data_IF_819396757736
#
_entry.id   IF_819396757736
#
_cell.length_a   1.000
_cell.length_b   1.000
_cell.length_c   1.000
_cell.angle_alpha   90.00
_cell.angle_beta   90.00
_cell.angle_gamma   90.00
#
_symmetry.space_group_name_H-M   'P 1'
#
loop_
_entity.id
_entity.type
_entity.pdbx_description
1 polymer ?
#
# COMPACT_ATOMS: atom_id res chain seq x y z
N UNK A 1 -94.52 14.58 0.53
CA UNK A 1 -94.61 15.16 -0.95
C UNK A 1 -93.99 13.63 -1.30
N UNK A 2 -94.04 13.14 -2.49
CA UNK A 2 -93.51 12.53 -3.33
C UNK A 2 -92.15 12.59 -3.64
N UNK A 3 -91.40 11.71 -4.11
CA UNK A 3 -90.95 10.16 -5.04
C UNK A 3 -89.74 9.81 -4.92
N UNK A 4 -90.08 8.42 -4.98
CA UNK A 4 -88.92 7.81 -5.69
C UNK A 4 -87.95 8.04 -6.94
N UNK A 5 -86.91 7.50 -7.01
CA UNK A 5 -85.81 7.04 -8.07
C UNK A 5 -84.52 6.87 -8.35
N UNK A 6 -83.65 6.06 -8.62
CA UNK A 6 -83.19 5.60 -9.13
C UNK A 6 -81.37 6.11 -9.78
N UNK A 7 -80.32 5.84 -10.12
CA UNK A 7 -79.46 4.62 -9.59
C UNK A 7 -77.94 5.03 -10.75
N UNK A 8 -77.13 4.00 -9.67
CA UNK A 8 -75.55 3.97 -10.80
C UNK A 8 -74.89 5.76 -11.39
N UNK A 9 -73.53 5.53 -10.47
CA UNK A 9 -72.38 5.76 -11.69
C UNK A 9 -70.98 5.39 -10.64
N UNK A 10 -70.07 4.59 -11.10
CA UNK A 10 -68.94 3.89 -11.00
C UNK A 10 -67.91 4.93 -10.74
N UNK A 11 -67.76 4.89 -9.18
CA UNK A 11 -66.20 5.38 -8.86
C UNK A 11 -65.49 4.16 -7.61
N UNK A 12 -64.78 3.89 -8.60
CA UNK A 12 -63.52 2.88 -7.95
C UNK A 12 -62.64 3.97 -6.86
N UNK A 13 -62.40 3.89 -5.45
CA UNK A 13 -62.06 4.50 -4.15
C UNK A 13 -60.73 3.58 -4.45
N UNK A 14 -59.76 3.80 -5.41
CA UNK A 14 -58.81 3.51 -5.53
C UNK A 14 -57.73 4.02 -4.14
N UNK A 15 -57.30 3.40 -2.99
CA UNK A 15 -57.09 3.55 -1.57
C UNK A 15 -55.79 4.23 -2.24
N UNK A 16 -55.51 5.41 -1.69
CA UNK A 16 -54.44 6.14 -1.60
C UNK A 16 -53.27 5.51 -1.10
N UNK A 17 -53.40 4.37 0.07
CA UNK A 17 -52.66 3.75 0.88
C UNK A 17 -51.56 2.63 0.15
N UNK A 18 -51.93 2.35 -1.13
CA UNK A 18 -51.27 1.38 -1.77
C UNK A 18 -49.89 2.39 -2.63
N UNK A 19 -50.23 3.46 -2.73
CA UNK A 19 -49.38 4.57 -3.15
C UNK A 19 -48.28 4.45 -2.13
N UNK A 20 -48.66 5.01 -1.09
CA UNK A 20 -47.59 5.28 0.60
C UNK A 20 -46.73 4.04 0.41
N UNK A 21 -47.60 2.64 0.45
CA UNK A 21 -46.65 1.63 0.89
C UNK A 21 -45.61 1.48 -0.19
N UNK A 22 -45.68 1.61 -1.80
CA UNK A 22 -44.73 1.08 -2.29
C UNK A 22 -44.01 1.95 -2.52
N UNK A 23 -44.04 3.64 -2.40
CA UNK A 23 -43.00 4.71 -2.41
C UNK A 23 -42.25 4.38 -1.23
N UNK A 24 -42.62 3.85 -0.06
CA UNK A 24 -42.37 3.63 1.31
C UNK A 24 -41.18 2.66 0.92
N UNK A 25 -41.68 1.64 0.44
CA UNK A 25 -40.69 0.21 0.20
C UNK A 25 -39.52 0.57 -0.89
N UNK A 26 -39.81 1.47 -2.04
CA UNK A 26 -38.65 1.37 -2.86
C UNK A 26 -37.62 2.78 -2.21
N UNK A 27 -38.11 3.52 -1.19
CA UNK A 27 -37.10 4.53 -0.77
C UNK A 27 -36.31 3.34 0.54
N UNK A 28 -36.84 2.40 1.46
CA UNK A 28 -36.26 1.17 2.05
C UNK A 28 -35.63 0.15 0.85
N UNK A 29 -35.73 -0.10 -0.13
CA UNK A 29 -35.22 -0.99 -0.69
C UNK A 29 -33.92 -0.16 -1.58
N UNK A 30 -34.26 1.49 -2.06
CA UNK A 30 -32.73 2.29 -2.45
C UNK A 30 -31.83 2.19 -0.84
N UNK A 31 -32.36 2.76 0.52
CA UNK A 31 -31.40 2.70 1.47
C UNK A 31 -31.01 1.05 1.80
N UNK A 32 -31.25 0.01 1.39
CA UNK A 32 -31.11 -1.26 1.21
C UNK A 32 -29.98 -1.73 0.35
N UNK A 33 -29.93 -0.95 -0.54
CA UNK A 33 -28.59 -1.74 -1.28
C UNK A 33 -27.37 -0.92 -0.66
N UNK A 34 -27.27 -1.60 0.93
CA UNK A 34 -25.87 -1.43 1.32
C UNK A 34 -24.45 -2.02 0.40
N UNK A 35 -24.59 -0.94 -0.88
CA UNK A 35 -23.20 -0.96 -1.30
C UNK A 35 -22.55 0.06 0.15
N UNK A 36 -21.55 -0.16 1.10
CA UNK A 36 -21.01 0.13 1.99
C UNK A 36 -20.51 2.20 1.17
N UNK A 37 -21.75 2.78 2.03
CA UNK A 37 -21.42 4.10 1.42
C UNK A 37 -20.38 4.82 2.47
N UNK A 38 -19.10 3.71 1.64
CA UNK A 38 -17.79 4.30 2.80
C UNK A 38 -17.37 5.80 2.40
N UNK A 39 -16.95 6.49 3.11
CA UNK A 39 -16.69 7.89 3.12
C UNK A 39 -15.57 8.02 2.38
N UNK A 40 -15.45 8.46 0.80
CA UNK A 40 -13.97 8.38 -0.18
C UNK A 40 -13.13 9.33 0.91
N UNK A 41 -11.95 8.87 0.87
CA UNK A 41 -10.63 10.15 1.63
C UNK A 41 -10.64 11.07 0.81
N UNK A 42 -10.50 11.78 1.60
CA UNK A 42 -10.31 13.58 1.09
C UNK A 42 -9.35 13.78 1.70
N UNK A 43 -8.31 15.38 1.40
CA UNK A 43 -7.53 15.78 1.98
C UNK A 43 -8.17 16.87 2.84
N UNK A 44 -8.10 16.60 4.11
CA UNK A 44 -8.40 17.92 5.06
C UNK A 44 -7.55 19.28 4.91
N UNK A 45 -7.21 19.00 3.64
CA UNK A 45 -6.07 20.69 4.06
C UNK A 45 -4.73 20.72 3.28
N UNK A 46 -4.11 21.57 2.37
CA UNK A 46 -2.69 21.73 2.25
C UNK A 46 -1.81 20.57 3.14
N UNK A 47 -1.20 20.31 2.08
CA UNK A 47 0.14 19.30 2.52
C UNK A 47 1.14 20.99 3.49
N UNK A 48 1.98 20.15 4.50
CA UNK A 48 2.81 20.80 5.05
C UNK A 48 4.35 19.89 5.24
N UNK A 49 5.26 20.78 5.36
CA UNK A 49 6.57 20.01 5.44
C UNK A 49 6.68 19.31 6.57
N UNK A 50 7.22 18.05 6.75
CA UNK A 50 7.29 17.06 7.83
C UNK A 50 8.49 17.01 8.35
N UNK A 51 9.22 16.86 6.97
CA UNK A 51 11.18 16.37 7.42
C UNK A 51 12.15 17.22 6.04
N UNK A 52 12.58 18.06 6.50
CA UNK A 52 13.31 18.68 5.64
C UNK A 52 14.63 18.65 6.15
N UNK A 53 15.99 19.32 5.20
CA UNK A 53 17.09 19.30 5.70
C UNK A 53 17.65 20.75 4.37
N UNK A 54 18.76 21.33 4.88
CA UNK A 54 19.23 22.37 3.53
C UNK A 54 20.22 21.21 2.37
N UNK A 55 20.44 20.77 3.13
CA UNK A 55 21.63 19.81 2.27
C UNK A 55 21.59 18.29 1.91
N UNK A 56 20.03 17.91 1.93
CA UNK A 56 19.68 16.75 1.67
C UNK A 56 18.29 16.26 1.46
N UNK A 57 17.85 15.14 0.38
CA UNK A 57 17.31 14.91 -0.23
C UNK A 57 16.82 13.87 0.72
N UNK A 58 15.01 13.85 1.08
CA UNK A 58 14.96 12.25 1.61
C UNK A 58 14.03 11.95 0.84
N UNK A 59 13.61 10.74 0.59
CA UNK A 59 12.71 9.67 0.05
C UNK A 59 12.68 8.38 0.57
N UNK A 60 11.08 7.82 0.15
CA UNK A 60 11.05 6.75 0.62
C UNK A 60 10.26 6.23 2.35
N UNK A 61 9.30 7.27 2.44
CA UNK A 61 8.93 7.45 3.78
C UNK A 61 7.85 6.19 4.03
N UNK A 62 8.31 5.84 5.38
CA UNK A 62 7.45 4.71 5.76
C UNK A 62 7.13 4.58 7.33
N UNK A 63 5.49 4.43 7.28
CA UNK A 63 4.58 5.01 9.17
C UNK A 63 5.41 3.39 9.48
N UNK A 64 5.73 3.59 11.08
CA UNK A 64 5.73 2.63 11.89
C UNK A 64 4.23 1.90 12.16
N UNK A 65 4.04 0.38 12.15
CA UNK A 65 2.98 0.19 12.32
C UNK A 65 1.53 0.54 13.27
N UNK A 66 2.20 1.04 14.65
CA UNK A 66 1.69 2.32 15.20
C UNK A 66 1.39 4.07 15.49
N UNK A 67 2.08 3.98 13.65
CA UNK A 67 2.12 5.40 13.44
C UNK A 67 3.23 6.49 14.20
N UNK A 68 4.01 6.07 15.35
CA UNK A 68 4.70 6.81 16.17
C UNK A 68 5.59 7.49 15.93
N UNK A 69 5.98 6.86 14.44
CA UNK A 69 7.40 6.39 13.86
C UNK A 69 7.57 6.92 11.95
N UNK A 70 7.89 7.58 11.87
CA UNK A 70 8.70 7.70 10.36
C UNK A 70 9.75 7.21 10.14
N UNK A 71 9.56 5.68 9.43
CA UNK A 71 11.02 5.82 8.08
C UNK A 71 11.24 6.40 7.18
N UNK A 72 12.58 7.02 6.87
CA UNK A 72 12.73 7.41 5.60
C UNK A 72 14.11 7.19 4.98
N UNK A 73 14.41 7.25 3.88
CA UNK A 73 15.81 7.56 3.40
C UNK A 73 15.96 8.58 2.74
N UNK A 74 18.08 8.81 2.64
CA UNK A 74 17.76 9.68 2.20
C UNK A 74 18.34 9.61 0.16
N UNK A 75 18.44 10.53 -0.49
CA UNK A 75 18.50 10.70 -2.03
C UNK A 75 19.94 9.19 -2.49
N UNK A 76 19.45 8.55 -3.58
CA UNK A 76 20.03 7.00 -4.01
C UNK A 76 19.77 6.08 -2.82
N UNK A 77 18.95 6.04 -2.06
CA UNK A 77 18.71 5.11 -0.96
C UNK A 77 19.42 4.33 -0.01
N UNK A 78 20.39 5.89 0.54
CA UNK A 78 21.22 5.60 1.49
C UNK A 78 21.41 5.54 2.83
N UNK A 79 21.57 4.42 2.93
CA UNK A 79 20.88 4.64 4.65
C UNK A 79 19.15 4.70 4.90
N UNK A 80 18.80 5.06 6.54
CA UNK A 80 17.76 4.84 6.78
C UNK A 80 17.86 5.39 8.20
N UNK A 81 16.84 6.63 8.26
CA UNK A 81 16.78 7.70 9.24
C UNK A 81 15.28 7.57 9.70
N UNK A 82 15.01 7.94 11.18
CA UNK A 82 13.89 7.73 11.95
C UNK A 82 13.45 9.20 12.19
N UNK A 83 12.05 9.55 12.41
CA UNK A 83 11.78 10.69 13.27
C UNK A 83 10.62 10.44 14.08
N UNK A 84 10.25 11.52 15.08
CA UNK A 84 8.69 11.07 15.66
C UNK A 84 7.70 11.44 14.54
N UNK A 85 6.11 10.95 14.72
CA UNK A 85 5.38 11.34 13.65
C UNK A 85 4.97 13.01 13.70
N UNK A 86 5.51 13.75 14.32
CA UNK A 86 5.69 15.38 14.50
C UNK A 86 6.86 16.05 13.52
N UNK A 87 7.93 14.92 12.97
CA UNK A 87 8.68 15.38 12.53
C UNK A 87 10.40 15.61 13.73
N UNK A 88 9.73 15.82 14.74
CA UNK A 88 10.97 15.73 15.59
C UNK A 88 12.03 14.68 15.63
N UNK A 89 12.94 14.13 16.95
CA UNK A 89 13.71 13.79 17.03
C UNK A 89 14.57 12.80 15.75
N UNK A 90 14.73 13.64 14.70
CA UNK A 90 15.29 13.42 13.90
C UNK A 90 16.43 12.23 13.58
N UNK A 91 17.25 11.24 13.20
CA UNK A 91 18.26 10.22 14.33
C UNK A 91 18.67 9.27 12.97
N UNK A 92 19.98 9.08 12.53
CA UNK A 92 20.12 7.96 11.42
C UNK A 92 20.33 6.76 11.83
N UNK A 93 19.45 5.51 11.65
CA UNK A 93 19.70 4.16 12.18
C UNK A 93 20.03 3.77 11.53
N UNK A 94 21.02 3.59 10.19
CA UNK A 94 21.65 3.21 9.25
C UNK A 94 22.51 3.82 8.68
N UNK A 95 23.92 3.83 7.99
CA UNK A 95 24.35 5.06 6.70
C UNK A 95 24.34 3.83 5.68
N UNK A 96 24.16 2.39 6.11
CA UNK A 96 24.66 1.40 5.01
C UNK A 96 23.81 1.85 3.24
N UNK A 97 25.17 1.59 2.50
CA UNK A 97 24.76 1.84 0.71
C UNK A 97 23.10 0.64 0.68
N UNK A 98 22.48 1.33 -0.28
CA UNK A 98 21.19 1.01 -0.10
C UNK A 98 19.94 0.56 0.18
N UNK A 99 20.53 0.58 1.75
CA UNK A 99 19.24 0.44 2.64
C UNK A 99 17.77 0.77 2.65
N UNK A 100 18.22 2.04 1.84
CA UNK A 100 16.24 2.53 1.91
C UNK A 100 15.50 2.00 0.63
N UNK A 101 15.94 1.29 0.07
CA UNK A 101 15.32 0.49 -1.38
C UNK A 101 14.27 -0.90 -0.45
N UNK A 102 13.14 -0.34 -0.57
CA UNK A 102 11.93 -1.36 -0.27
C UNK A 102 12.46 -1.69 0.95
N UNK A 103 13.09 -0.86 2.20
CA UNK A 103 12.81 -1.70 3.13
C UNK A 103 11.55 -1.92 4.48
N UNK A 104 11.37 -2.47 5.07
CA UNK A 104 10.24 -3.06 5.50
C UNK A 104 9.85 -2.64 7.16
N UNK A 105 8.91 -2.01 8.34
CA UNK A 105 8.95 -2.31 9.10
C UNK A 105 8.55 -3.67 9.80
N UNK A 106 9.09 -4.49 10.51
CA UNK A 106 8.48 -5.36 11.71
C UNK A 106 7.07 -4.86 11.72
N UNK A 107 6.26 -6.76 11.90
CA UNK A 107 4.94 -6.15 12.02
C UNK A 107 4.57 -5.41 13.80
N UNK A 108 5.47 -5.84 14.59
CA UNK A 108 5.36 -5.22 16.35
C UNK A 108 6.56 -3.71 15.99
N UNK A 109 6.72 -3.35 14.74
CA UNK A 109 7.59 -1.85 15.02
C UNK A 109 8.83 -1.67 15.38
N UNK A 110 9.41 -2.95 16.00
CA UNK A 110 10.80 -2.71 17.05
C UNK A 110 11.75 -2.81 15.74
N UNK A 111 11.61 -3.16 14.92
CA UNK A 111 13.20 -3.53 13.90
C UNK A 111 12.82 -2.94 12.27
N UNK A 112 13.73 -3.31 11.77
CA UNK A 112 13.73 -2.65 10.05
C UNK A 112 14.46 -3.74 9.27
N UNK A 113 13.54 -4.14 8.62
CA UNK A 113 14.07 -4.81 7.61
C UNK A 113 14.64 -4.15 6.43
N UNK A 114 15.51 -4.45 5.69
CA UNK A 114 16.41 -4.12 5.05
C UNK A 114 17.62 -4.37 4.18
N UNK A 115 17.40 -4.74 2.63
CA UNK A 115 18.93 -5.45 1.46
C UNK A 115 19.43 -4.20 1.85
N UNK A 116 20.91 -4.26 1.86
CA UNK A 116 21.77 -3.51 1.51
C UNK A 116 22.74 -3.75 0.37
N UNK A 117 23.61 -2.92 0.29
CA UNK A 117 24.95 -3.58 -0.66
C UNK A 117 26.15 -2.90 -0.09
N UNK A 118 27.16 -3.96 -0.49
CA UNK A 118 28.64 -3.60 -0.37
C UNK A 118 28.87 -4.13 -1.75
N UNK A 119 29.96 -3.27 -2.13
CA UNK A 119 31.37 -3.49 -3.13
C UNK A 119 32.47 -4.09 -3.12
N UNK A 120 32.63 -5.31 -3.46
CA UNK A 120 34.55 -5.76 -3.32
C UNK A 120 34.64 -6.30 -5.03
N UNK A 121 36.03 -5.80 -4.53
CA UNK A 121 37.04 -5.96 -6.22
C UNK A 121 35.38 -5.84 -7.74
N UNK A 122 34.98 -4.61 -7.58
CA UNK A 122 34.07 -4.38 -8.09
C UNK A 122 33.00 -5.08 -8.68
N UNK A 123 32.53 -5.73 -7.76
CA UNK A 123 31.72 -6.56 -7.92
C UNK A 123 30.48 -6.32 -6.32
N UNK A 124 29.09 -6.19 -7.00
CA UNK A 124 28.18 -5.72 -6.19
C UNK A 124 27.94 -7.28 -5.51
N UNK A 125 27.46 -6.97 -4.31
CA UNK A 125 26.65 -7.92 -3.41
C UNK A 125 25.64 -7.49 -2.72
N UNK A 126 24.81 -8.00 -2.27
CA UNK A 126 23.49 -7.67 -1.73
C UNK A 126 23.27 -8.39 -0.76
N UNK A 127 23.32 -7.87 0.83
CA UNK A 127 23.00 -8.45 2.08
C UNK A 127 21.27 -8.18 2.75
N UNK A 128 20.92 -8.60 3.43
CA UNK A 128 19.45 -8.94 4.28
C UNK A 128 19.82 -8.67 5.75
N UNK A 129 19.18 -7.37 6.38
CA UNK A 129 19.94 -6.92 7.69
C UNK A 129 18.79 -6.36 8.23
N UNK A 130 18.46 -7.22 9.64
CA UNK A 130 17.33 -6.38 10.60
C UNK A 130 17.86 -5.55 11.47
N UNK A 131 17.47 -4.38 11.49
CA UNK A 131 18.21 -3.15 12.44
C UNK A 131 17.21 -2.99 13.79
N UNK A 132 17.81 -2.83 15.10
CA UNK A 132 16.60 -2.32 16.20
C UNK A 132 16.64 -1.12 15.96
N UNK A 133 15.17 -0.81 16.09
CA UNK A 133 14.82 0.99 15.73
C UNK A 133 15.65 1.94 17.25
N UNK A 134 15.26 0.98 18.33
CA UNK A 134 15.87 1.89 19.18
C UNK A 134 17.34 2.51 19.70
N UNK A 135 18.33 1.14 19.24
CA UNK A 135 19.55 1.40 19.80
C UNK A 135 20.38 1.21 18.26
N UNK A 136 19.83 0.86 17.22
CA UNK A 136 20.54 0.68 15.99
C UNK A 136 21.68 -0.40 15.75
N UNK A 137 21.18 -1.56 16.45
CA UNK A 137 22.12 -2.57 16.47
C UNK A 137 21.40 -3.35 14.94
N UNK A 138 22.01 -4.26 14.54
CA UNK A 138 21.22 -5.39 13.85
C UNK A 138 22.14 -6.83 13.51
N UNK A 139 21.24 -7.67 13.24
CA UNK A 139 21.95 -8.76 12.81
C UNK A 139 21.83 -9.08 11.03
N UNK A 140 22.89 -9.60 10.79
CA UNK A 140 22.30 -10.22 9.09
C UNK A 140 22.16 -11.53 9.13
N UNK A 141 20.70 -11.73 8.30
CA UNK A 141 20.35 -12.71 8.01
C UNK A 141 20.69 -13.17 6.86
N UNK A 142 21.20 -12.67 5.94
CA UNK A 142 21.74 -13.23 4.80
C UNK A 142 23.17 -12.63 4.67
N UNK A 143 24.13 -13.39 4.37
CA UNK A 143 25.26 -13.22 4.19
C UNK A 143 25.38 -12.18 2.67
N UNK A 144 26.53 -11.91 2.44
CA UNK A 144 26.79 -11.40 0.51
C UNK A 144 27.03 -12.35 -0.24
N UNK A 145 25.65 -11.95 -0.73
CA UNK A 145 24.96 -12.96 -2.21
C UNK A 145 24.42 -12.19 -3.51
N UNK A 146 25.23 -12.26 -4.72
CA UNK A 146 24.68 -11.76 -6.34
C UNK A 146 23.53 -12.82 -6.34
N UNK A 147 22.58 -13.42 -5.37
CA UNK A 147 21.43 -14.48 -5.76
C UNK A 147 20.42 -13.83 -5.51
N UNK A 148 20.49 -13.07 -4.32
CA UNK A 148 18.96 -12.01 -3.30
C UNK A 148 17.98 -11.47 -4.85
N UNK A 149 17.06 -12.02 -5.06
CA UNK A 149 15.93 -11.20 -6.45
C UNK A 149 14.69 -11.13 -5.81
N UNK A 150 14.42 -9.55 -5.75
CA UNK A 150 13.20 -8.85 -5.43
C UNK A 150 13.93 -8.04 -3.86
N UNK A 151 13.04 -8.04 -3.10
CA UNK A 151 12.77 -7.16 -1.84
C UNK A 151 12.53 -8.07 -0.76
N UNK A 152 13.50 -8.45 0.13
CA UNK A 152 13.06 -9.40 1.30
C UNK A 152 11.73 -8.68 2.32
N UNK A 153 11.10 -9.96 2.44
CA UNK A 153 9.72 -8.78 3.41
C UNK A 153 9.19 -9.85 4.79
N UNK A 154 9.02 -9.52 5.79
CA UNK A 154 8.68 -10.21 6.87
C UNK A 154 7.64 -10.95 6.68
N UNK A 155 7.08 -12.60 7.42
CA UNK A 155 5.63 -13.09 7.63
C UNK A 155 5.00 -12.22 8.22
N UNK A 156 3.75 -12.60 8.38
CA UNK A 156 2.89 -11.73 9.00
C UNK A 156 2.99 -11.38 10.68
N UNK A 157 3.05 -12.99 10.83
CA UNK A 157 3.72 -12.76 12.23
C UNK A 157 5.13 -12.26 12.86
N UNK A 158 5.64 -12.19 11.84
CA UNK A 158 7.41 -11.01 12.35
C UNK A 158 8.51 -12.25 12.51
N UNK A 159 8.01 -13.55 12.35
CA UNK A 159 8.49 -14.79 13.15
C UNK A 159 9.87 -15.04 11.99
N UNK A 160 9.45 -14.62 10.79
CA UNK A 160 10.14 -15.17 9.52
C UNK A 160 10.47 -13.82 8.52
N UNK A 161 11.29 -13.86 7.60
CA UNK A 161 11.79 -13.08 6.75
C UNK A 161 11.54 -14.22 5.08
N UNK A 162 10.85 -13.77 4.16
CA UNK A 162 11.08 -14.41 3.30
C UNK A 162 11.55 -13.67 2.16
N UNK A 163 12.56 -14.51 1.33
CA UNK A 163 13.23 -13.93 0.54
C UNK A 163 13.62 -14.90 -0.94
N UNK A 164 13.72 -14.42 -1.82
CA UNK A 164 13.76 -15.34 -3.16
C UNK A 164 15.26 -15.19 -3.81
N UNK A 165 16.00 -16.41 -3.71
CA UNK A 165 17.13 -16.43 -3.82
C UNK A 165 17.29 -17.48 -5.00
N UNK A 166 17.82 -16.85 -6.78
CA UNK A 166 17.83 -16.88 -7.74
C UNK A 166 16.35 -17.40 -8.02
N UNK A 167 15.82 -18.73 -8.47
CA UNK A 167 14.21 -19.45 -8.31
C UNK A 167 13.69 -19.80 -7.26
N UNK A 168 14.59 -19.73 -5.91
CA UNK A 168 13.97 -20.42 -4.47
C UNK A 168 13.39 -19.64 -3.68
N UNK A 169 12.14 -19.56 -3.42
CA UNK A 169 12.16 -19.01 -1.97
C UNK A 169 12.52 -19.35 -0.75
N UNK A 170 13.09 -18.66 0.08
CA UNK A 170 14.01 -18.93 1.54
C UNK A 170 12.81 -18.01 1.97
N UNK A 171 13.20 -18.99 3.82
CA UNK A 171 12.79 -18.27 4.79
C UNK A 171 13.57 -18.78 6.04
N UNK A 172 14.32 -17.28 6.37
CA UNK A 172 15.20 -17.07 7.68
C UNK A 172 14.44 -16.74 9.14
N UNK A 173 14.70 -17.18 9.97
CA UNK A 173 13.87 -16.72 11.27
C UNK A 173 14.50 -15.52 11.93
N UNK A 174 13.99 -14.71 12.71
CA UNK A 174 14.11 -13.76 13.20
C UNK A 174 13.86 -13.77 14.48
N UNK A 175 15.04 -13.68 14.99
CA UNK A 175 15.39 -13.69 16.90
C UNK A 175 15.78 -15.34 16.94
N UNK A 176 15.78 -15.32 18.51
CA UNK A 176 16.36 -16.82 19.03
C UNK A 176 14.98 -17.71 19.22
N UNK A 177 13.87 -17.26 19.00
CA UNK A 177 12.94 -18.02 19.72
C UNK A 177 11.81 -18.47 18.03
N UNK A 178 12.58 -18.52 16.71
CA UNK A 178 11.82 -19.30 16.16
C UNK A 178 11.57 -20.45 15.51
N UNK A 179 11.14 -21.59 16.86
CA UNK A 179 10.78 -22.38 17.31
C UNK A 179 9.17 -22.57 16.64
N UNK A 180 8.57 -21.38 17.06
CA UNK A 180 7.38 -21.38 16.35
C UNK A 180 6.68 -21.71 15.56
N UNK A 181 6.21 -23.01 15.46
CA UNK A 181 5.57 -23.62 14.24
C UNK A 181 4.78 -22.38 13.34
N UNK A 182 4.97 -22.02 12.30
CA UNK A 182 4.44 -21.08 11.89
C UNK A 182 3.10 -21.70 11.50
N UNK A 183 2.37 -20.95 11.36
CA UNK A 183 0.65 -21.73 11.01
C UNK A 183 1.05 -22.16 9.55
N UNK A 184 0.31 -23.73 9.09
CA UNK A 184 0.87 -24.39 8.51
C UNK A 184 -0.13 -23.95 6.88
N UNK A 185 -0.55 -22.96 7.04
CA UNK A 185 -1.38 -22.40 5.39
C UNK A 185 -0.82 -21.34 5.30
N UNK A 186 0.48 -20.96 5.47
CA UNK A 186 0.72 -19.36 5.58
C UNK A 186 1.10 -19.37 3.52
N UNK A 187 0.71 -18.89 3.00
CA UNK A 187 1.08 -19.04 1.55
C UNK A 187 2.17 -16.99 1.05
N UNK A 188 2.88 -17.12 0.36
CA UNK A 188 3.24 -15.63 -0.14
C UNK A 188 3.02 -15.17 -1.09
N UNK A 189 2.35 -14.26 -1.40
CA UNK A 189 2.21 -13.63 -3.00
C UNK A 189 3.33 -12.86 -3.28
N UNK A 190 3.93 -12.84 -4.45
CA UNK A 190 5.24 -12.30 -4.98
C UNK A 190 5.11 -12.39 -6.35
N UNK A 191 5.87 -11.05 -6.72
CA UNK A 191 5.77 -11.28 -8.42
C UNK A 191 7.53 -11.60 -8.63
N UNK A 192 7.38 -13.03 -9.93
CA UNK A 192 8.67 -13.24 -10.46
C UNK A 192 8.15 -13.29 -12.17
N UNK A 193 9.23 -11.90 -12.42
CA UNK A 193 9.78 -11.25 -13.70
C UNK A 193 7.82 -11.01 -14.49
N UNK A 194 7.24 -11.76 -14.83
CA UNK A 194 5.85 -11.15 -15.60
C UNK A 194 4.66 -12.01 -14.91
N UNK A 195 4.80 -12.67 -14.37
CA UNK A 195 4.25 -13.80 -13.39
C UNK A 195 3.63 -12.98 -11.92
N UNK A 196 2.74 -13.43 -11.23
CA UNK A 196 2.19 -13.09 -10.06
C UNK A 196 2.38 -14.77 -9.33
N UNK A 197 3.23 -15.41 -8.50
CA UNK A 197 3.13 -16.66 -8.03
C UNK A 197 2.70 -16.28 -6.25
N UNK A 198 1.71 -17.38 -6.07
CA UNK A 198 1.50 -17.71 -4.61
C UNK A 198 2.24 -18.85 -4.58
N UNK A 199 3.08 -19.04 -3.12
CA UNK A 199 3.78 -19.95 -2.48
C UNK A 199 3.34 -20.59 -1.43
N UNK A 200 3.28 -21.60 -1.43
CA UNK A 200 2.40 -22.10 0.35
C UNK A 200 3.76 -22.42 1.09
N UNK A 201 4.14 -21.91 2.68
CA UNK A 201 5.40 -22.29 2.87
C UNK A 201 5.73 -22.99 3.25
N UNK A 202 4.44 -23.86 3.66
CA UNK A 202 4.57 -25.60 4.47
C UNK A 202 5.35 -26.67 3.42
N UNK A 203 4.41 -26.95 2.33
CA UNK A 203 4.59 -27.60 1.01
C UNK A 203 5.41 -27.42 -0.05
N UNK A 204 5.63 -25.75 -0.17
CA UNK A 204 6.70 -25.10 -1.38
C UNK A 204 5.78 -25.52 -2.62
N UNK A 205 4.35 -26.04 -2.68
CA UNK A 205 3.71 -25.79 -3.99
C UNK A 205 3.53 -24.37 -4.25
N UNK A 206 3.86 -23.99 -5.64
CA UNK A 206 3.26 -23.01 -6.09
C UNK A 206 2.40 -23.13 -6.87
N UNK A 207 1.78 -21.53 -7.11
CA UNK A 207 0.78 -21.62 -8.53
C UNK A 207 1.20 -20.19 -9.16
N UNK A 208 1.13 -19.83 -10.36
CA UNK A 208 0.47 -18.68 -11.29
C UNK A 208 -0.41 -18.57 -11.26
N UNK A 209 -1.12 -16.80 -10.31
CA UNK A 209 -1.71 -16.59 -10.21
C UNK A 209 -2.70 -15.24 -11.71
N UNK A 210 -1.55 -14.80 -11.85
CA UNK A 210 -1.36 -13.86 -12.86
C UNK A 210 -0.46 -13.72 -13.96
N UNK A 211 -0.30 -14.00 -15.26
CA UNK A 211 0.59 -13.62 -16.02
C UNK A 211 0.32 -12.49 -16.88
N UNK A 212 1.43 -12.05 -16.96
CA UNK A 212 1.42 -10.29 -18.34
C UNK A 212 2.11 -10.55 -19.04
N UNK A 213 2.55 -11.98 -19.77
CA UNK A 213 3.43 -11.73 -20.94
C UNK A 213 4.61 -10.95 -21.18
N UNK A 214 5.53 -11.22 -20.67
CA UNK A 214 6.94 -10.57 -20.37
C UNK A 214 7.00 -9.02 -19.98
N UNK A 215 5.35 -8.69 -19.73
CA UNK A 215 5.61 -7.20 -18.67
C UNK A 215 5.74 -7.20 -17.60
N UNK A 216 7.34 -6.36 -17.24
CA UNK A 216 7.82 -6.46 -15.74
C UNK A 216 6.45 -6.38 -14.50
N UNK A 217 6.72 -6.80 -13.57
CA UNK A 217 5.51 -6.18 -11.91
C UNK A 217 6.95 -5.84 -11.35
N UNK A 218 6.42 -4.63 -10.78
CA UNK A 218 7.28 -4.16 -9.65
C UNK A 218 6.09 -3.25 -8.78
N UNK A 219 6.72 -2.37 -7.86
CA UNK A 219 5.83 -1.69 -6.95
C UNK A 219 4.63 -2.67 -6.22
N UNK A 220 4.61 -3.66 -5.85
CA UNK A 220 3.45 -4.66 -5.14
C UNK A 220 3.66 -4.07 -4.01
N UNK A 221 2.91 -4.24 -3.53
CA UNK A 221 2.41 -4.29 -2.07
C UNK A 221 1.14 -5.14 -1.58
N UNK A 222 1.12 -5.73 -0.15
CA UNK A 222 0.02 -6.76 0.58
C UNK A 222 -0.86 -5.19 1.19
N UNK A 223 -2.15 -5.76 1.21
CA UNK A 223 -2.98 -5.19 1.85
C UNK A 223 -2.36 -5.39 3.35
N UNK A 224 -2.91 -4.34 4.31
CA UNK A 224 -2.72 -4.50 5.75
C UNK A 224 -3.25 -5.83 6.59
N UNK A 225 -4.19 -6.36 6.36
CA UNK A 225 -4.32 -7.61 6.27
C UNK A 225 -4.01 -8.62 5.39
N UNK A 226 -3.51 -8.72 4.60
CA UNK A 226 -2.80 -9.32 3.83
C UNK A 226 -3.80 -10.59 2.69
N UNK A 227 -4.61 -10.05 2.34
CA UNK A 227 -5.72 -10.58 1.54
C UNK A 227 -5.96 -10.01 0.01
N UNK A 228 -5.43 -9.06 -0.26
CA UNK A 228 -5.28 -8.54 -1.70
C UNK A 228 -3.70 -8.06 -1.60
N UNK A 229 -3.13 -8.06 -3.15
CA UNK A 229 -1.77 -7.25 -3.71
C UNK A 229 -2.57 -6.30 -4.66
N UNK A 230 -1.60 -4.76 -4.43
CA UNK A 230 -1.38 -3.90 -5.41
C UNK A 230 -0.14 -4.22 -6.29
N UNK A 231 -0.12 -3.68 -7.27
CA UNK A 231 1.39 -3.82 -7.91
C UNK A 231 0.96 -3.05 -9.50
N UNK A 232 2.34 -2.72 -10.12
CA UNK A 232 2.22 -2.15 -11.52
C UNK A 232 2.71 -2.74 -12.20
N UNK A 233 1.91 -2.74 -13.86
CA UNK A 233 2.51 -3.65 -14.62
C UNK A 233 3.34 -2.47 -15.64
N UNK A 234 4.47 -3.15 -16.21
CA UNK A 234 4.83 -1.67 -17.39
C UNK A 234 4.30 -1.38 -18.18
N UNK A 235 3.86 -0.29 -18.15
CA UNK A 235 2.97 0.40 -20.04
C UNK A 235 1.27 -0.57 -19.61
N UNK A 236 0.90 -1.22 -18.54
CA UNK A 236 -0.41 -1.38 -18.70
C UNK A 236 -0.76 -0.76 -17.13
N UNK A 237 -0.01 -0.22 -16.27
CA UNK A 237 -1.03 0.70 -15.23
C UNK A 237 -0.79 -0.12 -13.97
N UNK A 238 -1.61 0.13 -12.64
CA UNK A 238 -2.35 -0.46 -11.79
C UNK A 238 -2.93 -1.52 -11.75
N UNK A 239 -2.53 -2.32 -10.72
CA UNK A 239 -3.60 -3.80 -10.79
C UNK A 239 -4.01 -4.24 -9.08
N UNK A 240 -5.05 -4.45 -9.01
CA UNK A 240 -5.04 -5.67 -7.68
C UNK A 240 -5.59 -6.88 -7.70
N UNK A 241 -5.27 -7.76 -7.32
CA UNK A 241 -5.50 -9.06 -7.09
C UNK A 241 -5.78 -9.47 -5.52
N UNK A 242 -6.66 -10.60 -5.57
CA UNK A 242 -6.86 -11.38 -4.31
C UNK A 242 -5.56 -12.35 -3.95
N UNK A 243 -5.19 -12.25 -2.41
CA UNK A 243 -3.96 -13.09 -2.50
C UNK A 243 -4.39 -14.89 -2.62
N UNK A 244 -6.10 -15.04 -2.86
CA UNK A 244 -6.42 -16.70 -3.38
C UNK A 244 -6.04 -16.46 -4.85
N UNK A 245 -6.08 -15.60 -5.74
CA UNK A 245 -5.60 -15.12 -7.03
C UNK A 245 -6.73 -14.92 -7.76
N UNK A 246 -8.16 -14.64 -6.94
CA UNK A 246 -8.83 -14.40 -7.41
C UNK A 246 -9.18 -12.74 -7.36
N UNK A 247 -10.58 -12.19 -8.17
CA UNK A 247 -10.47 -10.55 -8.55
C UNK A 247 -9.23 -9.89 -8.99
N UNK A 248 -8.58 -10.08 -9.97
CA UNK A 248 -7.69 -9.84 -10.76
C UNK A 248 -8.28 -8.29 -11.18
N UNK A 249 -8.31 -7.17 -11.21
CA UNK A 249 -8.66 -5.62 -11.66
C UNK A 249 -7.65 -4.89 -11.81
N UNK A 250 -7.89 -3.79 -13.05
CA UNK A 250 -7.32 -2.91 -13.53
C UNK A 250 -7.95 -1.35 -13.00
N UNK A 251 -6.94 -0.93 -12.00
CA UNK A 251 -7.08 0.02 -11.88
C UNK A 251 -6.68 1.28 -12.15
N UNK A 252 -6.68 1.34 -13.84
CA UNK A 252 -5.85 2.23 -14.11
C UNK A 252 -4.34 3.08 -14.06
N UNK A 253 -4.21 4.02 -14.13
CA UNK A 253 -2.83 5.08 -13.77
C UNK A 253 -2.36 5.55 -12.39
N UNK A 254 -1.01 4.84 -11.98
CA UNK A 254 -0.72 5.22 -10.65
C UNK A 254 0.21 4.20 -10.35
N UNK A 255 0.65 4.92 -9.44
CA UNK A 255 2.54 4.35 -8.64
C UNK A 255 2.57 4.48 -7.55
N UNK A 256 3.36 3.53 -7.27
CA UNK A 256 3.93 3.78 -5.71
C UNK A 256 2.51 3.32 -4.46
N UNK A 257 1.85 2.63 -4.98
CA UNK A 257 0.22 2.53 -3.92
C UNK A 257 0.45 2.15 -2.44
N UNK A 258 0.59 2.71 -1.92
CA UNK A 258 -0.21 3.08 -0.43
C UNK A 258 -1.34 2.74 0.11
N UNK A 259 -1.83 1.42 0.78
CA UNK A 259 -2.69 0.90 1.40
C UNK A 259 -3.50 2.05 2.36
N UNK A 260 -4.68 1.94 1.86
CA UNK A 260 -6.10 2.41 3.39
C UNK A 260 -6.01 1.48 3.94
N UNK A 261 -6.16 1.83 5.72
CA UNK A 261 -6.11 0.75 6.50
C UNK A 261 -7.73 -0.45 6.55
N UNK A 262 -8.57 0.33 5.42
CA UNK A 262 -9.92 -0.64 5.23
C UNK A 262 -9.33 -1.44 3.86
N UNK A 263 -8.11 -1.29 3.58
CA UNK A 263 -8.45 -2.00 2.26
C UNK A 263 -9.95 -2.30 1.32
N UNK A 264 -9.88 -1.31 0.98
CA UNK A 264 -11.14 -0.60 0.09
C UNK A 264 -10.37 0.20 -0.91
N UNK A 265 -9.29 1.05 -0.66
CA UNK A 265 -8.90 2.41 -1.12
C UNK A 265 -7.33 1.98 -1.17
N UNK A 266 -6.47 2.80 -2.42
CA UNK A 266 -5.14 2.90 -2.12
C UNK A 266 -4.63 4.17 -2.77
N UNK A 267 -3.98 4.71 -1.83
CA UNK A 267 -3.21 6.40 -2.27
C UNK A 267 -2.38 6.09 -3.54
N UNK A 268 -2.04 7.01 -4.60
CA UNK A 268 -1.11 6.51 -5.40
C UNK A 268 -0.86 7.99 -5.91
N UNK A 269 0.59 7.72 -6.49
CA UNK A 269 1.07 8.92 -7.07
C UNK A 269 0.51 8.77 -9.09
N UNK A 270 0.30 9.74 -9.12
CA UNK A 270 0.25 9.80 -11.09
C UNK A 270 0.94 11.17 -11.01
N UNK A 271 2.33 10.54 -11.96
CA UNK A 271 3.60 11.35 -12.33
C UNK A 271 3.56 11.74 -13.52
N UNK A 272 3.69 13.17 -13.53
CA UNK A 272 4.06 13.63 -15.28
C UNK A 272 5.62 13.86 -15.18
N UNK A 273 5.65 13.45 -16.62
CA UNK A 273 7.02 13.68 -16.96
C UNK A 273 7.45 14.17 -18.74
N UNK A 274 8.10 14.60 -18.81
CA UNK A 274 9.27 15.32 -20.19
C UNK A 274 9.90 13.68 -21.04
N UNK A 275 10.10 11.98 -20.66
CA UNK A 275 10.75 12.08 -20.85
C UNK A 275 12.35 11.75 -20.47
N UNK A 276 12.74 12.50 -19.87
CA UNK A 276 14.12 13.10 -18.61
C UNK A 276 13.62 12.91 -17.46
N UNK A 277 13.32 13.97 -16.91
CA UNK A 277 12.75 14.82 -15.84
C UNK A 277 11.27 14.47 -15.45
N UNK A 278 11.35 14.31 -13.82
CA UNK A 278 9.99 14.27 -13.26
C UNK A 278 9.33 15.73 -13.42
N UNK A 279 8.29 16.44 -14.75
CA UNK A 279 7.74 17.73 -14.25
C UNK A 279 6.50 17.97 -13.27
N UNK A 280 5.73 16.67 -13.13
CA UNK A 280 5.00 17.17 -11.95
C UNK A 280 4.46 15.74 -11.32
N UNK A 281 3.54 15.72 -10.05
CA UNK A 281 3.37 14.46 -9.63
C UNK A 281 1.81 14.97 -8.70
N UNK A 282 1.27 14.32 -8.47
CA UNK A 282 0.18 13.99 -8.23
C UNK A 282 -0.83 12.86 -7.18
N UNK A 283 -1.12 12.74 -6.35
CA UNK A 283 -1.97 11.75 -5.41
C UNK A 283 -3.41 11.96 -5.64
N UNK A 284 -3.93 10.43 -5.19
CA UNK A 284 -5.29 10.29 -5.94
C UNK A 284 -5.48 8.78 -5.10
N UNK A 285 -6.45 9.35 -4.18
CA UNK A 285 -7.11 7.91 -3.64
C UNK A 285 -7.84 7.05 -4.92
N UNK A 286 -7.64 6.23 -5.05
CA UNK A 286 -8.26 4.66 -5.72
C UNK A 286 -8.85 3.85 -5.30
N UNK A 287 -10.34 3.39 -5.66
CA UNK A 287 -11.27 2.10 -4.98
C UNK A 287 -10.65 1.43 -5.68
N UNK A 288 -10.18 0.39 -5.07
CA UNK A 288 -9.46 -1.26 -5.71
C UNK A 288 -10.68 -1.91 -5.74
N UNK A 289 -12.07 -1.41 -5.91
CA UNK A 289 -12.70 -2.66 -6.45
C UNK A 289 -13.43 -1.65 -7.70
N UNK A 290 -13.57 -0.67 -7.56
CA UNK A 290 -14.02 0.22 -9.12
C UNK A 290 -13.11 0.51 -9.85
N UNK A 291 -12.11 0.98 -9.38
CA UNK A 291 -11.35 2.16 -10.07
C UNK A 291 -11.37 3.65 -10.15
N UNK A 292 -12.48 3.43 -9.25
CA UNK A 292 -12.78 5.33 -9.36
C UNK A 292 -11.49 5.89 -8.54
N UNK A 293 -11.52 7.15 -9.07
CA UNK A 293 -10.15 7.95 -8.39
C UNK A 293 -10.72 9.05 -8.00
N UNK A 294 -10.13 9.78 -7.02
CA UNK A 294 -10.03 10.80 -6.28
C UNK A 294 -8.42 11.53 -5.88
N UNK A 295 -8.71 13.08 -6.45
CA UNK A 295 -7.37 13.65 -6.85
C UNK A 295 -7.36 14.26 -5.09
N UNK A 296 -6.51 14.32 -4.46
CA UNK A 296 -6.12 14.35 -3.12
C UNK A 296 -5.00 16.09 -2.71
N UNK A 297 -4.45 15.98 -3.83
CA UNK A 297 -3.34 17.30 -3.68
C UNK A 297 -3.17 18.09 -4.81
N UNK A 298 -4.66 18.26 -5.38
CA UNK A 298 -5.08 19.35 -6.54
C UNK A 298 -4.46 20.79 -5.83
N UNK A 299 -3.81 21.24 -6.89
CA UNK A 299 -3.88 22.67 -6.43
C UNK A 299 -2.94 23.20 -5.52
N UNK A 300 -2.67 22.28 -4.98
CA UNK A 300 -1.21 22.41 -3.71
C UNK A 300 -0.19 23.09 -4.23
N UNK A 301 0.12 22.83 -5.76
CA UNK A 301 1.69 23.73 -6.16
C UNK A 301 2.86 22.38 -6.10
N UNK A 302 2.73 21.24 -4.61
CA UNK A 302 3.93 20.31 -4.39
C UNK A 302 3.84 19.43 -5.15
N UNK A 303 4.72 18.69 -5.78
CA UNK A 303 5.03 17.71 -6.65
C UNK A 303 5.04 16.36 -5.42
N UNK A 304 4.52 15.70 -5.46
CA UNK A 304 3.78 15.01 -4.19
C UNK A 304 3.60 13.19 -4.70
N UNK A 305 4.84 12.67 -4.60
CA UNK A 305 5.41 11.24 -5.09
C UNK A 305 5.53 10.28 -4.05
N UNK A 306 5.44 9.41 -4.00
CA UNK A 306 5.38 7.96 -3.16
C UNK A 306 4.63 8.02 -2.03
N UNK A 307 3.70 8.17 -1.97
CA UNK A 307 2.57 8.22 -0.64
C UNK A 307 3.10 7.00 0.21
N UNK A 308 2.36 6.76 1.56
CA UNK A 308 3.02 6.32 2.63
C UNK A 308 1.71 7.03 3.75
N UNK A 309 0.32 6.33 3.40
CA UNK A 309 -0.74 6.63 4.66
C UNK A 309 -0.44 5.78 5.99
N UNK A 310 -0.50 6.57 6.73
CA UNK A 310 -0.41 6.11 8.54
C UNK A 310 -1.57 4.96 8.63
N UNK A 311 -0.74 4.28 9.55
CA UNK A 311 -1.86 3.41 10.19
C UNK A 311 -3.56 3.66 10.47
N UNK A 312 -3.25 4.66 11.08
CA UNK A 312 -4.82 5.44 11.35
C UNK A 312 -5.92 5.55 10.25
N UNK A 313 -5.00 5.72 9.12
CA UNK A 313 -5.41 6.36 7.21
C UNK A 313 -5.76 7.38 7.52
N UNK A 314 -4.90 8.43 8.63
CA UNK A 314 -5.76 9.32 8.65
C UNK A 314 -4.64 10.56 8.08
N UNK A 315 -3.25 10.37 8.04
CA UNK A 315 -2.22 11.09 7.53
C UNK A 315 -1.68 9.99 5.83
N UNK A 316 -0.79 10.98 5.14
CA UNK A 316 -0.05 10.76 4.21
C UNK A 316 1.05 11.14 4.42
N UNK A 317 2.15 10.97 4.55
CA UNK A 317 3.40 11.11 4.38
C UNK A 317 4.08 10.97 2.62
N UNK A 318 4.58 11.77 1.90
CA UNK A 318 4.92 11.75 0.63
C UNK A 318 6.51 12.46 0.72
N UNK A 319 7.02 12.06 -0.64
CA UNK A 319 8.18 12.85 -0.89
C UNK A 319 8.06 13.77 -1.89
N UNK A 320 8.59 15.03 -1.70
CA UNK A 320 9.05 16.50 -2.55
C UNK A 320 9.97 16.40 -3.57
N UNK A 321 10.44 15.64 -4.74
CA UNK A 321 11.87 16.01 -5.39
C UNK A 321 11.98 17.29 -5.68
N UNK A 322 11.06 18.35 -5.57
CA UNK A 322 11.39 19.94 -5.73
C UNK A 322 12.21 20.19 -4.69
N UNK A 323 12.25 20.24 -3.51
CA UNK A 323 13.05 20.21 -2.11
C UNK A 323 13.29 19.79 -1.94
N UNK A 324 13.48 18.06 -1.85
CA UNK A 324 13.94 17.21 -1.36
C UNK A 324 13.79 16.27 0.24
N UNK A 325 12.09 17.25 0.04
CA UNK A 325 11.72 17.39 1.92
C UNK A 325 10.90 16.26 1.71
N UNK A 326 10.11 16.05 2.58
CA UNK A 326 9.22 15.23 2.97
C UNK A 326 8.19 15.91 3.84
N UNK A 327 6.57 15.64 2.90
CA UNK A 327 5.59 16.42 2.96
C UNK A 327 4.45 15.23 3.68
N UNK A 328 3.29 16.15 4.69
CA UNK A 328 2.61 15.35 5.20
C UNK A 328 1.19 16.29 5.13
N UNK A 329 0.30 15.60 4.55
CA UNK A 329 -1.53 15.49 4.39
C UNK A 329 -1.77 14.90 5.45
N UNK A 330 -3.18 15.55 5.85
CA UNK A 330 -4.52 15.22 6.84
C UNK A 330 -5.50 14.65 5.64
N UNK A 331 -6.06 13.78 6.08
CA UNK A 331 -7.78 12.68 5.65
C UNK A 331 -8.60 12.43 6.46
N UNK A 332 -9.83 13.47 5.45
CA UNK A 332 -11.08 13.06 6.76
C UNK A 332 -11.83 11.93 5.83
#
# INVERSE_FOLDING_TARGET
>A
MFMKTKISNTGKVQTISQWFSRAMLIAFALMTMNGSLMAQPRAAGDPRVLISDEDQFFVNAAWSPDGQTLAFSSANFNGIWLADANGENKRLLTADEAAGFGFSWSPDGRHILARTAETENRRRFHLVKVFDTENSSYVILQEKTRQLKGIPVFTPDGSQVAMVMDRNLELKPVGRESERRTDRNISVVYPVEDKIISTQLTTRESKTMADFEGRFIFNERLSPEGKKMVFQVQGKGLYVINTDGTGLTHLGHGEYASWMPASDFVVVSVVEDNGYYITGGELYAVNVNTGESHHLTAHTGVTALKPAVSPSGKRVAFDNPDDGSIYVMELE
#
